data_IF_975232736275
#
_entry.id   IF_975232736275
#
_cell.length_a   1.000
_cell.length_b   1.000
_cell.length_c   1.000
_cell.angle_alpha   90.00
_cell.angle_beta   90.00
_cell.angle_gamma   90.00
#
_symmetry.space_group_name_H-M   'P 1'
#
loop_
_entity.id
_entity.type
_entity.pdbx_description
1 polymer ?
#
# COMPACT_ATOMS: atom_id res chain seq x y z
N UNK A 1 -14.07 -0.83 15.70
CA UNK A 1 -14.66 0.48 15.89
C UNK A 1 -13.95 1.75 16.71
N UNK A 2 -13.89 3.00 15.60
CA UNK A 2 -13.29 4.30 16.30
C UNK A 2 -14.18 5.42 15.76
N UNK A 3 -14.39 6.40 17.26
CA UNK A 3 -14.80 7.75 16.42
C UNK A 3 -14.17 9.20 16.28
N UNK A 4 -14.77 9.82 15.24
CA UNK A 4 -14.18 10.92 15.03
C UNK A 4 -14.52 12.76 15.73
N UNK A 5 -14.28 13.48 15.85
CA UNK A 5 -14.78 14.37 16.45
C UNK A 5 -16.11 14.50 16.06
N UNK A 6 -17.24 13.85 14.24
CA UNK A 6 -18.16 14.34 13.81
C UNK A 6 -18.57 12.79 13.73
N UNK A 7 -17.63 12.01 13.89
CA UNK A 7 -18.38 10.46 13.15
C UNK A 7 -17.77 9.35 13.71
N UNK A 8 -18.41 8.15 13.58
CA UNK A 8 -17.93 6.86 14.24
C UNK A 8 -18.14 5.83 13.07
N UNK A 9 -17.03 4.98 12.84
CA UNK A 9 -17.02 4.30 11.98
C UNK A 9 -16.58 2.48 12.53
N UNK A 10 -16.59 2.36 11.96
CA UNK A 10 -17.33 0.33 12.41
C UNK A 10 -16.42 -0.68 11.44
N UNK A 11 -15.89 -1.64 11.80
CA UNK A 11 -15.30 -3.00 10.25
C UNK A 11 -16.13 -3.77 11.12
N UNK A 12 -17.22 -4.76 10.37
CA UNK A 12 -17.61 -5.39 10.78
C UNK A 12 -16.86 -7.02 11.01
N UNK A 13 -17.32 -8.24 11.54
CA UNK A 13 -16.15 -9.39 11.10
C UNK A 13 -16.44 -9.99 9.62
N UNK A 14 -17.73 -9.51 8.78
CA UNK A 14 -18.06 -9.53 8.16
C UNK A 14 -17.24 -8.92 7.11
N UNK A 15 -16.42 -8.20 7.45
CA UNK A 15 -15.27 -7.81 6.48
C UNK A 15 -16.28 -6.00 5.77
N UNK A 16 -17.15 -5.98 6.34
CA UNK A 16 -18.05 -4.16 6.11
C UNK A 16 -17.98 -3.45 7.08
N UNK A 17 -17.68 -1.86 6.25
CA UNK A 17 -17.19 -0.80 6.89
C UNK A 17 -18.75 0.21 6.50
N UNK A 18 -18.74 0.33 8.25
CA UNK A 18 -19.80 1.69 8.62
C UNK A 18 -19.34 2.97 9.19
N UNK A 19 -20.25 3.94 8.59
CA UNK A 19 -20.03 5.32 9.31
C UNK A 19 -21.56 6.19 9.08
N UNK A 20 -21.30 6.72 10.43
CA UNK A 20 -22.71 7.41 10.86
C UNK A 20 -21.94 8.98 11.65
N UNK A 21 -23.06 9.46 11.71
CA UNK A 21 -22.36 11.44 11.91
C UNK A 21 -22.57 12.46 10.95
N UNK A 22 -21.82 13.38 11.09
CA UNK A 22 -21.89 14.82 10.70
C UNK A 22 -21.50 13.94 9.08
N UNK A 23 -22.46 14.89 8.01
CA UNK A 23 -21.71 14.93 6.46
C UNK A 23 -21.71 13.70 6.49
N UNK A 24 -23.00 12.26 6.50
CA UNK A 24 -22.88 11.57 6.67
C UNK A 24 -22.00 10.42 6.61
N UNK A 25 -21.47 11.01 7.75
CA UNK A 25 -20.11 9.83 8.71
C UNK A 25 -19.07 10.22 7.62
N UNK A 26 -18.51 11.51 7.34
CA UNK A 26 -17.51 12.40 6.62
C UNK A 26 -17.00 11.71 5.43
N UNK A 27 -18.41 10.36 4.30
CA UNK A 27 -17.60 10.17 3.16
C UNK A 27 -18.99 11.03 2.08
N UNK A 28 -19.23 12.56 1.76
CA UNK A 28 -20.33 12.85 1.20
C UNK A 28 -20.40 12.98 -0.05
N UNK A 29 -21.89 12.26 -0.63
CA UNK A 29 -22.07 11.18 -1.51
C UNK A 29 -21.45 12.08 -2.98
N UNK A 30 -21.09 11.06 -3.74
CA UNK A 30 -20.97 11.91 -5.36
C UNK A 30 -22.42 12.45 -6.06
N UNK A 31 -22.98 11.79 -5.40
CA UNK A 31 -24.96 12.74 -6.09
C UNK A 31 -25.15 13.17 -4.57
N UNK A 32 -24.39 14.29 -3.88
CA UNK A 32 -24.62 14.97 -3.03
C UNK A 32 -24.68 16.19 -3.66
N UNK A 33 -26.33 16.78 -4.00
CA UNK A 33 -26.18 17.80 -4.76
C UNK A 33 -26.38 18.65 -3.76
N UNK A 34 -25.45 19.82 -3.19
CA UNK A 34 -25.15 20.80 -2.25
C UNK A 34 -26.64 21.62 -2.47
N UNK A 35 -27.27 21.50 -3.36
CA UNK A 35 -28.58 22.51 -3.55
C UNK A 35 -30.07 21.94 -3.42
N UNK A 36 -29.90 20.89 -2.32
CA UNK A 36 -30.86 19.80 -1.78
C UNK A 36 -30.62 19.91 -0.75
N UNK A 37 -32.29 18.84 0.49
CA UNK A 37 -32.47 18.71 1.28
C UNK A 37 -31.96 17.24 2.00
N UNK A 38 -30.93 16.80 1.18
CA UNK A 38 -29.76 16.41 1.39
C UNK A 38 -28.79 16.17 2.13
N UNK A 39 -28.92 18.04 2.58
CA UNK A 39 -27.15 18.18 3.86
C UNK A 39 -27.86 17.61 4.96
N UNK A 40 -27.16 16.48 5.34
CA UNK A 40 -27.14 16.00 6.79
C UNK A 40 -26.59 15.21 6.74
N UNK A 41 -26.47 15.04 8.45
CA UNK A 41 -25.60 14.05 9.39
C UNK A 41 -26.65 12.74 9.29
N UNK A 42 -25.42 11.70 8.71
CA UNK A 42 -26.34 10.09 8.87
C UNK A 42 -26.48 9.58 10.27
N UNK A 43 -27.64 10.05 10.80
CA UNK A 43 -28.41 9.70 11.84
C UNK A 43 -28.53 8.43 12.05
N UNK A 44 -27.88 7.24 10.78
CA UNK A 44 -28.14 5.83 10.83
C UNK A 44 -27.05 4.83 10.47
N UNK A 45 -26.49 4.17 11.14
CA UNK A 45 -25.20 3.70 10.58
C UNK A 45 -25.36 3.03 8.77
N UNK A 46 -24.35 4.20 7.58
CA UNK A 46 -24.49 3.96 6.62
C UNK A 46 -23.58 3.08 5.75
N UNK A 47 -23.78 2.18 4.81
CA UNK A 47 -22.50 0.93 4.84
C UNK A 47 -21.56 2.14 3.68
N UNK A 48 -20.24 1.88 3.86
CA UNK A 48 -19.28 2.25 3.20
C UNK A 48 -18.96 1.49 2.08
N UNK A 49 -19.04 1.75 0.57
CA UNK A 49 -18.51 1.08 -0.23
C UNK A 49 -17.14 1.00 -0.74
N UNK A 50 -16.35 0.06 -1.10
CA UNK A 50 -14.84 0.09 -1.88
C UNK A 50 -14.84 0.72 -3.34
N UNK A 51 -14.42 2.13 -3.25
CA UNK A 51 -14.42 2.41 -4.29
C UNK A 51 -13.44 1.95 -5.30
N UNK A 52 -13.09 1.03 -5.14
CA UNK A 52 -11.29 0.44 -5.81
C UNK A 52 -11.58 -0.17 -7.04
N UNK A 53 -10.21 0.53 -8.19
CA UNK A 53 -9.83 -0.60 -9.55
C UNK A 53 -10.07 -1.76 -9.07
N UNK A 54 -10.92 -2.61 -10.46
CA UNK A 54 -10.88 -3.71 -10.67
C UNK A 54 -9.91 -4.32 -10.12
N UNK A 55 -9.84 -5.71 -9.31
CA UNK A 55 -10.55 -6.83 -9.45
C UNK A 55 -11.38 -6.54 -8.48
N UNK A 56 -11.38 -5.72 -7.21
CA UNK A 56 -11.99 -5.42 -5.84
C UNK A 56 -13.34 -4.89 -5.96
N UNK A 57 -14.09 -6.23 -5.70
CA UNK A 57 -15.84 -5.68 -5.81
C UNK A 57 -15.81 -4.50 -4.63
N UNK A 58 -17.37 -4.48 -4.36
CA UNK A 58 -17.88 -3.33 -3.58
C UNK A 58 -17.59 -3.49 -1.81
N UNK A 59 -16.77 -4.21 -1.51
CA UNK A 59 -16.51 -4.91 -0.21
C UNK A 59 -14.78 -4.88 -0.19
N UNK A 60 -13.93 -4.08 0.97
CA UNK A 60 -12.88 -3.90 1.34
C UNK A 60 -12.10 -5.22 1.12
N UNK A 61 -10.89 -5.24 0.81
CA UNK A 61 -10.65 -6.95 1.24
C UNK A 61 -9.95 -7.25 2.35
N UNK A 62 -10.20 -7.89 3.15
CA UNK A 62 -9.99 -8.29 4.82
C UNK A 62 -10.17 -7.08 5.50
N UNK A 63 -10.63 -6.45 6.40
CA UNK A 63 -10.62 -4.74 6.54
C UNK A 63 -10.09 -5.76 8.10
N UNK A 64 -8.97 -4.59 8.40
CA UNK A 64 -7.91 -5.08 9.67
C UNK A 64 -8.34 -4.23 10.51
N UNK A 65 -8.31 -2.98 10.52
CA UNK A 65 -8.66 -1.70 11.31
C UNK A 65 -9.26 -0.63 10.95
N UNK A 66 -9.99 0.43 11.64
CA UNK A 66 -10.14 1.55 11.42
C UNK A 66 -9.55 2.53 11.96
N UNK A 67 -9.36 3.42 11.82
CA UNK A 67 -9.15 4.95 12.79
C UNK A 67 -10.06 5.75 12.40
N UNK A 68 -9.99 7.23 12.89
CA UNK A 68 -11.09 8.35 12.91
C UNK A 68 -10.12 9.18 13.34
N UNK A 69 -10.04 10.51 12.24
CA UNK A 69 -9.70 11.86 12.72
C UNK A 69 -10.77 12.59 12.98
N UNK A 70 -10.52 14.17 13.39
CA UNK A 70 -12.05 14.73 13.82
C UNK A 70 -12.62 14.90 12.73
N UNK A 71 -12.22 14.91 11.22
CA UNK A 71 -12.83 14.60 10.16
C UNK A 71 -12.58 14.10 8.88
N UNK A 72 -12.20 13.23 8.93
CA UNK A 72 -11.27 11.65 8.29
C UNK A 72 -11.63 10.37 8.95
N UNK A 73 -11.21 9.42 7.64
CA UNK A 73 -10.79 8.30 8.22
C UNK A 73 -9.93 7.17 7.62
N UNK A 74 -9.01 6.35 7.90
CA UNK A 74 -8.56 5.86 7.14
C UNK A 74 -8.47 3.93 7.85
N UNK A 75 -8.74 2.96 6.90
CA UNK A 75 -8.96 1.75 6.87
C UNK A 75 -7.43 0.91 6.60
N UNK A 76 -7.22 0.56 7.33
CA UNK A 76 -5.84 -0.94 6.96
C UNK A 76 -6.92 -1.92 6.87
N UNK A 77 -6.86 -2.91 5.62
CA UNK A 77 -6.68 -3.70 4.91
C UNK A 77 -5.81 -4.73 4.67
N UNK A 78 -6.34 -5.58 4.19
CA UNK A 78 -5.07 -7.29 3.77
C UNK A 78 -4.00 -6.87 4.22
N UNK A 79 -4.02 -7.89 5.74
CA UNK A 79 -3.24 -8.07 6.79
C UNK A 79 -1.99 -6.92 6.85
N UNK A 80 -2.48 -5.64 6.50
CA UNK A 80 -1.65 -3.76 6.45
C UNK A 80 -1.01 -3.66 5.26
N UNK A 81 -0.77 -4.31 4.44
CA UNK A 81 -0.88 -3.75 3.09
C UNK A 81 -1.29 -3.21 2.08
N UNK A 82 -2.60 -2.71 2.46
CA UNK A 82 -3.24 -1.82 1.38
C UNK A 82 -4.53 -1.15 2.72
N UNK A 83 -4.15 0.24 2.46
CA UNK A 83 -4.64 1.49 2.90
C UNK A 83 -5.54 2.29 1.84
N UNK A 84 -6.69 2.74 3.17
CA UNK A 84 -8.03 3.58 2.63
C UNK A 84 -7.96 4.84 3.39
N UNK A 85 -8.14 5.98 2.58
CA UNK A 85 -8.46 7.59 3.90
C UNK A 85 -9.68 7.93 2.86
N UNK A 86 -10.40 8.57 3.60
CA UNK A 86 -11.48 9.60 2.81
C UNK A 86 -11.98 10.37 4.42
N UNK A 87 -12.99 11.33 3.96
CA UNK A 87 -12.73 12.73 4.53
C UNK A 87 -12.41 14.03 4.14
N UNK A 88 -11.87 15.14 5.12
CA UNK A 88 -11.57 16.41 4.98
C UNK A 88 -10.01 16.39 4.48
N UNK A 89 -9.53 16.69 3.54
CA UNK A 89 -8.00 16.27 3.31
C UNK A 89 -7.42 17.40 3.66
N UNK A 90 -7.96 18.58 4.28
CA UNK A 90 -6.95 19.74 4.55
C UNK A 90 -5.70 19.24 5.16
N UNK A 91 -4.60 20.11 4.78
CA UNK A 91 -3.22 19.90 5.34
C UNK A 91 -2.67 18.37 4.77
N UNK A 92 -3.18 17.31 3.75
CA UNK A 92 -2.78 16.44 3.04
C UNK A 92 -2.98 15.07 3.81
N UNK A 93 -3.46 15.34 4.98
CA UNK A 93 -3.77 14.25 6.06
C UNK A 93 -4.40 13.07 5.54
N UNK A 94 -5.11 12.86 4.44
CA UNK A 94 -5.06 11.75 3.29
C UNK A 94 -3.97 11.00 2.56
N UNK A 95 -3.39 11.91 2.62
CA UNK A 95 -2.02 10.91 1.81
C UNK A 95 -2.13 10.93 0.36
N UNK A 96 -3.21 11.27 -0.15
CA UNK A 96 -3.32 11.06 -1.86
C UNK A 96 -2.10 12.15 -2.38
N UNK A 97 -1.27 12.52 -1.86
CA UNK A 97 -0.46 13.78 -2.67
C UNK A 97 -1.06 15.21 -2.69
N UNK A 98 -2.23 15.37 -2.54
CA UNK A 98 -3.21 16.27 -2.42
C UNK A 98 -3.62 16.90 -0.80
N UNK A 99 -4.19 18.15 -1.16
CA UNK A 99 -4.76 18.05 -0.14
C UNK A 99 -6.77 18.87 -0.12
N UNK A 100 -6.94 17.91 -0.87
CA UNK A 100 -8.45 17.94 -1.34
C UNK A 100 -9.22 17.20 -0.76
N UNK A 101 -10.55 17.48 -0.16
CA UNK A 101 -11.36 16.31 0.35
C UNK A 101 -11.36 15.19 -0.53
N UNK A 102 -11.67 13.76 0.27
CA UNK A 102 -12.27 12.71 -0.71
C UNK A 102 -13.18 12.49 0.04
N UNK A 103 -14.19 12.30 -0.83
CA UNK A 103 -15.56 11.77 -0.16
C UNK A 103 -15.63 10.73 -0.36
N UNK A 104 -15.14 9.95 -0.93
CA UNK A 104 -15.00 8.11 -1.33
C UNK A 104 -13.98 7.55 -0.73
N UNK A 105 -13.87 5.83 0.00
CA UNK A 105 -12.83 6.08 0.13
C UNK A 105 -11.80 5.66 -0.98
N UNK A 106 -10.59 6.03 -0.77
CA UNK A 106 -9.78 6.17 -1.99
C UNK A 106 -8.39 5.62 -1.58
N UNK A 107 -7.96 4.97 -2.53
CA UNK A 107 -6.71 3.73 -2.01
C UNK A 107 -5.30 4.95 -1.42
N UNK A 108 -4.98 4.78 -0.67
CA UNK A 108 -3.52 5.11 -0.49
C UNK A 108 -2.34 4.77 -0.65
N UNK A 109 -1.14 5.09 -1.52
CA UNK A 109 -0.05 4.82 -2.06
C UNK A 109 1.02 4.85 -0.82
N UNK A 110 0.77 3.10 -0.11
CA UNK A 110 1.87 3.39 1.22
C UNK A 110 2.32 1.93 1.20
N UNK A 111 3.67 1.76 1.11
CA UNK A 111 4.69 2.87 1.03
C UNK A 111 4.74 3.58 0.02
N UNK A 112 5.49 4.59 -0.32
CA UNK A 112 5.39 5.21 -1.59
C UNK A 112 6.15 4.68 -2.55
N UNK A 113 5.77 4.52 -3.83
CA UNK A 113 6.34 3.24 -4.67
C UNK A 113 7.84 4.82 -4.97
N UNK A 114 8.69 3.47 -4.32
CA UNK A 114 10.16 3.84 -5.05
C UNK A 114 10.35 3.81 -6.60
N UNK A 115 10.86 4.12 -7.48
CA UNK A 115 11.24 3.72 -8.65
C UNK A 115 11.43 2.38 -8.80
N UNK A 116 12.10 1.78 -7.94
CA UNK A 116 12.05 0.24 -7.84
C UNK A 116 10.52 -0.79 -8.57
N UNK A 117 9.49 0.16 -8.07
CA UNK A 117 8.48 -0.42 -8.20
C UNK A 117 7.68 -0.07 -9.49
N UNK A 118 7.71 0.75 -10.30
CA UNK A 118 7.46 0.93 -11.61
C UNK A 118 7.29 -0.07 -12.96
N UNK A 119 8.16 -1.26 -12.54
CA UNK A 119 8.91 -2.14 -13.62
C UNK A 119 7.57 -3.63 -13.79
N UNK A 120 6.87 -3.17 -13.18
CA UNK A 120 5.90 -4.89 -12.86
C UNK A 120 5.03 -4.93 -13.79
N UNK A 121 4.44 -3.29 -14.31
CA UNK A 121 2.88 -3.57 -15.55
C UNK A 121 3.50 -3.38 -16.83
N UNK A 122 4.40 -3.14 -16.97
CA UNK A 122 4.86 -2.45 -18.31
C UNK A 122 5.86 -3.36 -19.50
N UNK A 123 4.51 -4.37 -19.65
CA UNK A 123 5.41 -5.40 -20.76
C UNK A 123 3.85 -5.86 -21.13
N UNK A 124 3.96 -5.84 -22.61
CA UNK A 124 3.33 -7.01 -23.40
C UNK A 124 4.25 -6.57 -24.50
N UNK A 125 4.37 -7.44 -25.01
CA UNK A 125 4.99 -7.97 -26.29
C UNK A 125 6.02 -7.28 -27.65
N UNK A 126 6.95 -8.34 -27.96
CA UNK A 126 7.92 -8.22 -28.17
C UNK A 126 8.50 -7.75 -29.83
N UNK A 127 9.66 -7.69 -30.00
CA UNK A 127 10.28 -7.95 -31.53
C UNK A 127 11.80 -8.25 -31.96
N UNK A 128 12.25 -9.13 -32.11
CA UNK A 128 13.78 -9.64 -32.62
C UNK A 128 14.32 -8.27 -32.88
N UNK A 129 15.58 -8.18 -32.84
CA UNK A 129 16.81 -7.21 -33.86
C UNK A 129 17.43 -8.35 -34.56
N UNK A 130 17.41 -8.17 -36.03
CA UNK A 130 18.67 -8.81 -36.85
C UNK A 130 20.15 -7.92 -36.51
N UNK A 131 21.60 -9.01 -37.16
CA UNK A 131 22.29 -8.40 -37.11
C UNK A 131 23.06 -7.93 -38.05
N UNK A 132 23.50 -7.18 -38.42
CA UNK A 132 25.22 -8.08 -38.42
C UNK A 132 26.46 -7.42 -37.95
N UNK A 133 27.32 -7.93 -38.23
CA UNK A 133 28.80 -8.10 -37.44
C UNK A 133 29.89 -7.19 -37.61
N UNK A 134 31.00 -6.81 -36.68
CA UNK A 134 32.47 -6.69 -36.46
C UNK A 134 33.05 -5.95 -35.17
N UNK A 135 33.95 -6.43 -34.76
CA UNK A 135 35.16 -6.41 -34.06
C UNK A 135 35.09 -7.18 -32.46
N UNK A 136 35.98 -8.38 -32.86
CA UNK A 136 36.25 -9.31 -31.93
C UNK A 136 37.45 -9.28 -31.03
N UNK A 137 38.13 -8.20 -31.01
CA UNK A 137 39.46 -8.02 -30.05
C UNK A 137 39.27 -6.59 -28.93
N UNK A 138 38.56 -6.09 -29.03
CA UNK A 138 37.79 -5.21 -28.18
C UNK A 138 36.87 -5.35 -27.35
N UNK A 139 36.10 -6.13 -28.11
CA UNK A 139 34.77 -6.86 -27.32
C UNK A 139 34.27 -7.27 -26.45
N UNK A 140 35.32 -8.59 -26.00
CA UNK A 140 35.82 -9.07 -24.76
C UNK A 140 35.76 -8.61 -23.54
N UNK A 141 36.73 -7.51 -23.18
CA UNK A 141 37.13 -6.73 -22.68
C UNK A 141 35.71 -5.02 -22.23
N UNK A 142 35.20 -5.07 -22.60
CA UNK A 142 34.39 -4.17 -22.99
C UNK A 142 32.85 -5.11 -22.30
N UNK A 143 32.27 -6.32 -22.77
CA UNK A 143 31.37 -6.73 -22.12
C UNK A 143 31.85 -7.57 -20.88
N UNK A 144 33.00 -8.02 -20.51
CA UNK A 144 33.16 -8.39 -19.23
C UNK A 144 33.15 -6.96 -18.28
N UNK A 145 33.78 -5.62 -18.28
CA UNK A 145 33.36 -4.40 -17.95
C UNK A 145 31.43 -4.59 -17.82
N UNK A 146 30.89 -4.28 -18.69
CA UNK A 146 29.75 -4.63 -18.69
C UNK A 146 28.85 -5.12 -17.60
N UNK A 147 29.22 -6.93 -18.33
CA UNK A 147 28.58 -7.20 -16.70
C UNK A 147 29.00 -7.26 -15.45
N UNK A 148 30.31 -7.03 -15.63
CA UNK A 148 30.64 -6.33 -14.32
C UNK A 148 29.69 -4.96 -13.38
N UNK A 149 29.43 -4.00 -13.94
CA UNK A 149 28.87 -3.04 -14.21
C UNK A 149 27.39 -3.33 -14.20
N UNK A 150 26.61 -4.24 -14.76
CA UNK A 150 25.46 -5.05 -14.24
C UNK A 150 25.14 -5.32 -12.92
N UNK A 151 26.33 -6.58 -13.01
CA UNK A 151 26.49 -7.01 -11.27
C UNK A 151 26.09 -6.36 -10.27
N UNK A 152 26.63 -5.39 -10.20
CA UNK A 152 27.43 -4.12 -8.99
C UNK A 152 25.91 -3.28 -8.74
N UNK A 153 24.98 -3.07 -10.15
CA UNK A 153 24.03 -2.50 -9.66
C UNK A 153 22.99 -3.44 -9.21
N UNK A 154 22.60 -5.05 -9.99
CA UNK A 154 22.06 -5.41 -9.04
C UNK A 154 22.21 -6.24 -7.47
N UNK A 155 23.54 -6.19 -7.32
CA UNK A 155 24.00 -6.49 -5.77
C UNK A 155 23.61 -5.26 -5.17
N UNK A 156 23.47 -3.55 -5.45
CA UNK A 156 23.47 -2.59 -4.97
C UNK A 156 21.52 -2.24 -4.99
N UNK A 157 20.92 -2.80 -5.64
CA UNK A 157 19.18 -3.48 -5.82
C UNK A 157 18.91 -4.56 -4.67
N UNK A 158 19.65 -5.59 -4.78
CA UNK A 158 19.90 -6.70 -3.41
C UNK A 158 19.96 -6.03 -2.04
N UNK A 159 20.94 -4.99 -1.83
CA UNK A 159 20.88 -4.36 -0.49
C UNK A 159 19.81 -3.65 -0.38
N UNK A 160 19.74 -3.00 -1.16
CA UNK A 160 18.70 -1.65 -0.94
C UNK A 160 17.25 -2.93 -0.04
N UNK A 161 16.71 -3.52 -0.84
CA UNK A 161 16.06 -4.44 -0.97
C UNK A 161 15.91 -4.94 0.22
N UNK A 162 17.21 -5.87 0.67
CA UNK A 162 17.30 -6.32 1.81
C UNK A 162 17.37 -5.55 3.01
N UNK A 163 17.45 -4.10 3.06
CA UNK A 163 17.99 -2.86 3.72
C UNK A 163 16.24 -2.60 4.40
N UNK A 164 15.21 -2.98 3.19
CA UNK A 164 14.04 -2.70 3.49
C UNK A 164 13.37 -3.61 4.21
N UNK A 165 13.69 -4.66 3.56
CA UNK A 165 12.82 -5.99 4.31
C UNK A 165 13.27 -6.06 6.19
N UNK A 166 14.47 -5.69 6.25
CA UNK A 166 15.19 -5.55 7.97
C UNK A 166 14.36 -4.61 8.54
N UNK A 167 14.27 -3.29 8.21
CA UNK A 167 13.08 -2.33 8.71
C UNK A 167 11.89 -2.82 8.63
N UNK A 168 11.36 -3.56 7.97
CA UNK A 168 9.74 -4.28 8.08
C UNK A 168 9.72 -5.41 8.84
N UNK A 169 10.60 -6.22 9.07
CA UNK A 169 10.81 -7.29 10.10
C UNK A 169 10.88 -6.28 11.56
N UNK A 170 11.73 -5.28 11.47
CA UNK A 170 11.92 -4.67 12.99
C UNK A 170 10.78 -4.07 13.27
N UNK A 171 10.04 -3.09 12.20
CA UNK A 171 8.16 -2.94 12.99
C UNK A 171 7.68 -3.79 13.05
N UNK A 172 7.42 -4.84 12.46
CA UNK A 172 6.40 -5.84 12.33
C UNK A 172 7.07 -7.11 13.69
N UNK A 173 8.18 -7.09 14.50
CA UNK A 173 8.44 -7.87 15.61
C UNK A 173 7.70 -6.66 16.90
N UNK A 174 8.29 -5.49 16.74
CA UNK A 174 7.97 -4.41 17.89
C UNK A 174 6.49 -4.27 17.83
N UNK A 175 5.49 -3.93 16.70
CA UNK A 175 4.35 -4.30 17.25
C UNK A 175 4.02 -5.56 17.75
N UNK A 176 4.35 -6.33 17.07
CA UNK A 176 3.32 -7.75 17.44
C UNK A 176 4.03 -8.05 19.52
N UNK A 177 5.85 -7.54 19.65
CA UNK A 177 6.33 -8.33 20.72
C UNK A 177 6.44 -7.05 22.06
N UNK A 178 6.32 -6.25 21.44
CA UNK A 178 6.56 -4.59 22.52
C UNK A 178 8.23 -4.29 22.30
N UNK A 179 8.85 -4.75 21.53
CA UNK A 179 10.62 -4.80 22.14
C UNK A 179 10.82 -4.96 20.57
N UNK A 180 12.51 -4.14 20.22
CA UNK A 180 13.21 -4.14 19.07
C UNK A 180 13.77 -5.63 18.38
N UNK A 181 13.65 -6.10 17.56
CA UNK A 181 14.12 -7.25 16.36
C UNK A 181 15.55 -7.27 16.93
N UNK A 182 16.13 -8.41 17.71
CA UNK A 182 17.38 -8.86 18.05
C UNK A 182 17.89 -9.75 16.92
N UNK A 183 19.10 -10.35 16.81
CA UNK A 183 19.55 -11.56 16.11
C UNK A 183 19.23 -12.73 16.55
N UNK A 184 19.09 -12.44 18.14
CA UNK A 184 18.80 -13.76 18.52
C UNK A 184 17.70 -14.17 18.57
N UNK A 185 16.54 -13.27 18.35
CA UNK A 185 15.03 -13.66 17.78
C UNK A 185 15.18 -14.62 16.15
N UNK A 186 15.95 -14.39 15.46
CA UNK A 186 15.78 -14.84 14.33
C UNK A 186 16.08 -16.56 14.70
N UNK A 187 14.98 -17.24 14.04
CA UNK A 187 14.69 -19.23 13.85
C UNK A 187 16.27 -19.50 13.66
N UNK A 188 16.83 -20.40 14.29
CA UNK A 188 18.00 -21.21 13.91
C UNK A 188 18.13 -21.71 12.71
N UNK A 189 16.71 -21.93 11.97
CA UNK A 189 16.77 -22.71 10.68
C UNK A 189 16.62 -21.55 9.44
N UNK A 190 16.49 -20.09 9.60
CA UNK A 190 16.82 -18.58 8.49
C UNK A 190 18.64 -18.66 8.50
N UNK A 191 19.09 -19.00 9.57
CA UNK A 191 20.73 -18.61 9.97
C UNK A 191 21.74 -20.02 9.41
N UNK A 192 21.24 -20.52 9.08
CA UNK A 192 21.97 -21.51 7.76
C UNK A 192 21.78 -21.22 6.61
N UNK A 193 23.15 -21.26 5.72
CA UNK A 193 22.84 -20.31 4.37
C UNK A 193 22.81 -22.19 3.99
N UNK A 194 21.57 -22.37 2.81
CA UNK A 194 21.13 -23.34 1.98
C UNK A 194 20.85 -25.09 2.73
N UNK A 195 19.41 -24.87 2.78
CA UNK A 195 18.52 -25.85 2.72
C UNK A 195 16.83 -25.61 2.57
N UNK A 196 16.18 -25.10 1.74
CA UNK A 196 14.87 -25.48 1.62
C UNK A 196 14.45 -26.31 1.16
N UNK A 197 14.79 -27.27 1.74
CA UNK A 197 13.74 -28.77 1.06
C UNK A 197 12.79 -28.54 1.57
N UNK A 198 11.69 -28.24 0.90
CA UNK A 198 10.33 -28.18 1.23
C UNK A 198 9.50 -29.86 0.47
N UNK A 199 9.48 -30.77 1.71
CA UNK A 199 9.03 -31.71 1.33
C UNK A 199 7.20 -32.01 1.56
#
# INVERSE_FOLDING_TARGET
VDCGLFHTSVVSSGGEVWSWGMERGLGLCPDASFTGADQGDALSPLLIPCNGPYPYGPKFPAPVQIACGAAHTVLVADDGYKLWSWGRGRSGVLGHGKAEDSYSPTLVLWPPLSEDFKEIHSNPTGNEPTKPESQAFKSEETEMEKKLSSAMEEMKLLQSKLSTMERYAGILHGAIFGRPLDEQDIPFSLQLPGSFDIA
#
